data_IF_297648854950
#
_entry.id   IF_297648854950
#
_cell.length_a   1.000
_cell.length_b   1.000
_cell.length_c   1.000
_cell.angle_alpha   90.00
_cell.angle_beta   90.00
_cell.angle_gamma   90.00
#
_symmetry.space_group_name_H-M   'P 1'
#
loop_
_entity.id
_entity.type
_entity.pdbx_description
1 polymer ?
#
# COMPACT_ATOMS: atom_id res chain seq x y z
N UNK A 1 32.65 -39.68 8.75
CA UNK A 1 33.10 -38.43 8.51
C UNK A 1 32.15 -37.23 7.83
N UNK A 2 32.06 -36.38 8.54
CA UNK A 2 31.14 -35.30 8.37
C UNK A 2 30.80 -34.57 7.06
N UNK A 3 29.33 -34.24 6.59
CA UNK A 3 29.32 -33.71 5.74
C UNK A 3 29.72 -31.51 6.45
N UNK A 4 30.20 -31.12 5.02
CA UNK A 4 30.62 -29.87 5.85
C UNK A 4 29.45 -29.05 5.76
N UNK A 5 29.44 -28.21 6.79
CA UNK A 5 28.71 -26.89 6.74
C UNK A 5 28.47 -26.06 6.36
N UNK A 6 27.66 -26.03 4.97
CA UNK A 6 27.79 -24.66 4.33
C UNK A 6 27.12 -23.56 5.31
N UNK A 7 27.21 -22.23 5.84
CA UNK A 7 26.70 -21.73 6.14
C UNK A 7 25.58 -20.56 5.28
N UNK A 8 24.21 -20.81 5.29
CA UNK A 8 23.12 -19.99 4.80
C UNK A 8 23.34 -19.05 5.31
N UNK A 9 24.19 -17.89 4.82
CA UNK A 9 24.43 -16.32 5.34
C UNK A 9 22.91 -15.72 4.77
N UNK A 10 21.83 -16.09 5.61
CA UNK A 10 20.51 -15.54 5.58
C UNK A 10 20.63 -13.66 5.56
N UNK A 11 21.15 -12.78 4.82
CA UNK A 11 21.34 -11.70 4.48
C UNK A 11 19.80 -10.72 4.74
N UNK A 12 19.58 -10.91 6.00
CA UNK A 12 18.09 -9.67 5.87
C UNK A 12 18.26 -8.75 5.29
N UNK A 13 17.35 -8.19 4.87
CA UNK A 13 16.38 -7.48 4.93
C UNK A 13 16.41 -5.99 4.91
N UNK A 14 17.95 -5.19 3.80
CA UNK A 14 18.00 -4.06 2.90
C UNK A 14 19.18 -4.24 2.74
N UNK A 15 18.91 -3.43 1.30
CA UNK A 15 20.04 -3.66 0.01
C UNK A 15 21.54 -2.66 1.21
N UNK A 16 22.51 -3.14 1.61
CA UNK A 16 23.35 -2.87 2.39
C UNK A 16 23.67 -1.50 1.13
N UNK A 17 24.59 -0.41 1.75
CA UNK A 17 24.78 0.27 1.28
C UNK A 17 26.31 -0.14 0.40
N UNK A 18 25.99 -0.33 -0.90
CA UNK A 18 27.00 -1.29 -1.19
C UNK A 18 28.09 0.23 -1.21
N UNK A 19 29.58 -0.35 -0.42
CA UNK A 19 30.85 0.43 -0.87
C UNK A 19 30.98 -0.08 -2.40
N UNK A 20 30.46 0.68 -3.16
CA UNK A 20 30.31 0.70 -4.63
C UNK A 20 31.88 1.17 -4.86
N UNK A 21 32.48 1.06 -5.92
CA UNK A 21 33.37 1.27 -6.44
C UNK A 21 32.63 2.59 -7.44
N UNK A 22 32.76 3.57 -6.67
CA UNK A 22 32.18 5.09 -7.47
C UNK A 22 31.62 5.69 -7.84
N UNK A 23 30.48 4.82 -8.04
CA UNK A 23 28.88 5.15 -8.75
C UNK A 23 27.99 6.11 -7.89
N UNK A 24 27.64 7.04 -8.07
CA UNK A 24 26.47 7.85 -7.76
C UNK A 24 25.46 7.24 -7.39
N UNK A 25 24.50 7.02 -6.11
CA UNK A 25 22.87 6.49 -6.01
C UNK A 25 22.35 6.71 -7.75
N UNK A 26 21.65 5.43 -7.75
CA UNK A 26 21.07 5.71 -8.84
C UNK A 26 19.79 6.75 -8.89
N UNK A 27 19.58 8.02 -9.64
CA UNK A 27 18.11 8.59 -9.64
C UNK A 27 17.14 8.57 -10.02
N UNK A 28 15.91 8.67 -8.89
CA UNK A 28 14.87 8.44 -9.05
C UNK A 28 14.01 9.57 -10.22
N UNK A 29 13.57 8.83 -11.01
CA UNK A 29 13.06 10.21 -11.87
C UNK A 29 11.67 10.60 -11.78
N UNK A 30 11.22 11.52 -10.91
CA UNK A 30 9.54 12.20 -10.45
C UNK A 30 9.54 12.90 -11.30
N UNK A 31 9.11 13.02 -12.67
CA UNK A 31 8.72 13.57 -13.56
C UNK A 31 7.66 12.83 -14.47
N UNK A 32 6.66 13.43 -14.69
CA UNK A 32 5.64 13.35 -15.85
C UNK A 32 4.87 14.38 -16.46
N UNK A 33 5.44 14.60 -17.49
CA UNK A 33 5.18 15.78 -18.58
C UNK A 33 5.88 16.46 -18.06
N UNK A 34 5.24 17.71 -17.76
CA UNK A 34 5.83 19.17 -17.70
C UNK A 34 5.44 19.23 -15.71
N UNK A 35 5.13 18.08 -15.06
CA UNK A 35 4.65 18.15 -14.01
C UNK A 35 5.53 16.94 -12.39
N UNK A 36 5.66 17.37 -11.55
CA UNK A 36 6.58 16.29 -10.42
C UNK A 36 5.44 14.89 -10.26
N UNK A 37 6.00 14.07 -10.23
CA UNK A 37 5.96 12.63 -9.72
C UNK A 37 5.75 12.43 -7.81
N UNK A 38 4.43 12.07 -7.26
CA UNK A 38 4.79 12.10 -5.86
C UNK A 38 4.49 10.25 -5.64
N UNK A 39 5.48 9.64 -5.38
CA UNK A 39 5.65 8.59 -4.87
C UNK A 39 4.71 8.55 -3.54
N UNK A 40 3.57 7.63 -3.59
CA UNK A 40 2.42 7.48 -2.31
C UNK A 40 2.47 6.26 -1.84
N UNK A 41 3.32 5.36 -2.67
CA UNK A 41 3.32 4.19 -1.80
C UNK A 41 4.43 4.14 -1.08
N UNK A 42 3.81 2.69 0.27
CA UNK A 42 4.84 2.53 1.21
C UNK A 42 5.84 1.31 0.52
N UNK A 43 7.01 1.28 0.58
CA UNK A 43 8.24 0.75 0.07
C UNK A 43 8.03 -1.06 0.64
N UNK A 44 8.41 -1.75 0.10
CA UNK A 44 7.62 -3.46 0.84
C UNK A 44 9.24 -3.37 1.77
N UNK A 45 9.13 -3.72 3.14
CA UNK A 45 10.32 -3.90 3.88
C UNK A 45 9.79 -4.89 4.79
N UNK A 46 10.92 -5.48 5.73
CA UNK A 46 10.77 -6.89 6.37
C UNK A 46 9.49 -6.21 7.78
N UNK A 47 9.60 -4.97 8.14
CA UNK A 47 8.72 -4.36 9.24
C UNK A 47 7.94 -4.04 9.03
N UNK A 48 7.19 -3.70 7.72
CA UNK A 48 5.91 -3.31 7.28
C UNK A 48 5.08 -3.59 8.15
N UNK A 49 4.01 -3.18 8.50
CA UNK A 49 3.08 -3.72 9.59
C UNK A 49 2.14 -4.20 8.48
N UNK A 50 1.84 -5.63 9.40
CA UNK A 50 0.86 -6.44 8.90
C UNK A 50 -0.35 -6.63 9.69
N UNK A 51 -1.79 -6.08 9.02
CA UNK A 51 -3.20 -6.29 9.35
C UNK A 51 -3.62 -7.39 10.62
N UNK A 52 -3.49 -7.02 12.06
CA UNK A 52 -3.88 -8.11 13.24
C UNK A 52 -2.35 -8.27 13.52
N UNK A 53 -1.31 -8.00 13.09
CA UNK A 53 -0.20 -9.01 13.70
C UNK A 53 0.77 -8.14 14.82
N UNK A 54 1.10 -8.57 15.42
CA UNK A 54 2.37 -7.90 16.43
C UNK A 54 3.83 -7.30 15.95
N UNK A 55 4.06 -8.15 14.44
CA UNK A 55 5.02 -8.74 13.77
C UNK A 55 4.85 -7.86 12.60
N UNK A 56 5.84 -7.40 11.92
CA UNK A 56 5.62 -7.02 10.31
C UNK A 56 5.76 -8.28 9.58
N UNK A 57 5.83 -7.93 8.08
CA UNK A 57 5.32 -8.92 6.82
C UNK A 57 6.41 -9.89 6.85
N UNK A 58 7.58 -10.05 7.51
CA UNK A 58 8.88 -10.56 7.32
C UNK A 58 9.26 -10.65 5.89
N UNK A 59 10.67 -11.10 5.61
CA UNK A 59 11.47 -10.93 4.24
C UNK A 59 10.37 -11.12 2.88
N UNK A 60 10.58 -9.86 2.32
CA UNK A 60 9.64 -9.69 1.13
C UNK A 60 10.83 -10.02 0.14
N UNK A 61 11.76 -9.70 0.12
CA UNK A 61 12.96 -9.76 -1.11
C UNK A 61 14.14 -11.24 -0.95
N UNK A 62 14.43 -11.95 -1.96
CA UNK A 62 15.58 -13.27 -1.55
C UNK A 62 16.03 -12.80 -2.98
N UNK A 63 17.82 -12.91 -2.82
CA UNK A 63 18.26 -12.49 -3.88
C UNK A 63 19.04 -14.44 -3.86
N UNK A 64 18.22 -14.65 -5.40
CA UNK A 64 18.60 -16.05 -5.66
C UNK A 64 19.81 -16.48 -6.65
N UNK A 65 19.94 -15.53 -7.44
CA UNK A 65 21.29 -15.29 -7.92
C UNK A 65 22.02 -14.31 -7.88
N UNK A 66 23.45 -13.95 -7.99
CA UNK A 66 24.31 -12.73 -7.62
C UNK A 66 25.32 -13.16 -8.57
N UNK A 67 25.70 -11.43 -9.20
CA UNK A 67 27.29 -11.71 -9.94
C UNK A 67 27.83 -11.52 -9.36
N UNK A 68 27.75 -11.16 -7.65
CA UNK A 68 29.03 -11.11 -6.79
C UNK A 68 29.60 -12.44 -6.37
N UNK A 69 28.24 -13.41 -6.78
CA UNK A 69 28.98 -15.06 -6.13
C UNK A 69 28.74 -16.01 -7.62
N UNK A 70 29.31 -15.30 -9.04
CA UNK A 70 29.81 -15.89 -10.17
C UNK A 70 28.65 -16.18 -11.15
N UNK A 71 27.13 -15.89 -10.67
CA UNK A 71 26.37 -16.01 -11.76
C UNK A 71 26.30 -14.53 -12.66
N UNK A 72 25.51 -14.97 -13.93
CA UNK A 72 25.25 -13.92 -15.37
C UNK A 72 24.86 -13.05 -14.42
N UNK A 73 23.66 -13.21 -14.09
CA UNK A 73 22.90 -11.69 -12.95
C UNK A 73 22.27 -11.84 -11.95
N UNK A 74 22.03 -10.57 -11.39
CA UNK A 74 21.30 -10.45 -10.26
C UNK A 74 19.75 -11.00 -10.11
N UNK A 75 19.34 -12.38 -9.74
CA UNK A 75 18.12 -12.66 -9.90
C UNK A 75 17.60 -12.92 -8.33
N UNK A 76 16.22 -12.44 -8.09
CA UNK A 76 15.82 -12.44 -6.72
C UNK A 76 14.07 -12.81 -7.07
N UNK A 77 13.66 -13.59 -5.87
CA UNK A 77 12.42 -14.02 -5.69
C UNK A 77 11.76 -12.29 -4.72
N UNK A 78 10.76 -12.38 -5.16
CA UNK A 78 9.69 -11.75 -4.16
C UNK A 78 8.76 -13.25 -3.44
N UNK A 79 9.13 -12.90 -1.75
CA UNK A 79 8.67 -13.95 -1.38
C UNK A 79 6.65 -13.79 -1.03
N UNK A 80 6.31 -14.45 -0.35
CA UNK A 80 5.14 -14.79 0.07
C UNK A 80 4.58 -13.77 0.59
N UNK A 81 4.13 -13.18 -0.35
CA UNK A 81 3.15 -11.63 0.41
C UNK A 81 1.87 -12.00 0.53
N UNK A 82 1.04 -11.04 1.01
CA UNK A 82 -0.57 -11.13 1.42
C UNK A 82 -0.91 -10.19 0.23
N UNK A 83 -2.12 -10.54 -0.31
CA UNK A 83 -2.77 -9.17 -1.12
C UNK A 83 -3.28 -7.57 -0.49
N UNK A 84 -3.22 -7.78 0.71
CA UNK A 84 -3.17 -6.40 1.30
C UNK A 84 -2.04 -6.30 2.14
N UNK A 85 -1.15 -6.36 1.62
CA UNK A 85 0.31 -5.73 1.97
C UNK A 85 0.41 -4.32 1.14
N UNK A 86 1.01 -3.44 2.61
CA UNK A 86 1.38 -2.06 1.94
C UNK A 86 0.44 -0.99 1.44
N UNK A 87 0.60 -0.97 0.07
CA UNK A 87 0.02 0.29 -0.67
C UNK A 87 -0.90 -0.75 -1.68
N UNK A 88 -1.88 -1.05 -1.67
CA UNK A 88 -2.81 -1.55 -2.61
C UNK A 88 -4.24 -1.59 -2.61
N UNK A 89 -5.00 -2.41 -3.46
CA UNK A 89 -6.27 -2.16 -4.03
C UNK A 89 -6.95 -3.52 -3.35
N UNK A 90 -8.36 -3.22 -2.70
CA UNK A 90 -9.27 -4.37 -2.83
C UNK A 90 -10.05 -4.09 -3.77
N UNK A 91 -10.91 -5.29 -3.80
CA UNK A 91 -11.66 -5.69 -4.83
C UNK A 91 -13.48 -6.37 -3.96
N UNK A 92 -14.46 -6.40 -5.17
CA UNK A 92 -15.49 -6.98 -4.06
C UNK A 92 -15.30 -8.40 -3.82
N UNK A 93 -14.47 -9.39 -4.54
CA UNK A 93 -14.24 -10.30 -4.03
C UNK A 93 -13.89 -10.65 -2.91
N UNK A 94 -12.95 -9.54 -2.19
CA UNK A 94 -12.16 -9.95 -0.97
C UNK A 94 -13.77 -10.02 0.43
N UNK A 95 -14.65 -9.65 0.39
CA UNK A 95 -15.75 -9.35 1.29
C UNK A 95 -17.16 -10.63 1.01
N UNK A 96 -17.14 -10.60 -0.40
CA UNK A 96 -18.39 -11.08 -1.15
C UNK A 96 -18.09 -12.66 -1.14
N UNK A 97 -18.21 -13.92 -0.95
CA UNK A 97 -17.93 -15.15 -1.46
C UNK A 97 -18.54 -15.04 -3.08
N UNK A 98 -19.82 -14.44 -3.38
CA UNK A 98 -20.68 -14.87 -4.63
C UNK A 98 -19.54 -14.35 -5.45
N UNK A 99 -19.30 -12.83 -5.30
CA UNK A 99 -18.15 -11.82 -6.32
C UNK A 99 -16.81 -12.58 -6.41
N UNK A 100 -16.69 -13.41 -5.53
CA UNK A 100 -15.18 -13.96 -5.86
C UNK A 100 -15.32 -15.09 -6.56
N UNK A 101 -16.25 -16.39 -6.37
CA UNK A 101 -16.71 -17.08 -7.41
C UNK A 101 -17.08 -16.47 -8.13
N UNK A 102 -17.87 -15.48 -8.89
CA UNK A 102 -18.06 -14.59 -10.34
C UNK A 102 -16.75 -14.26 -10.92
N UNK A 103 -15.55 -14.06 -10.26
CA UNK A 103 -14.58 -13.53 -10.75
C UNK A 103 -14.45 -11.83 -10.85
N UNK A 104 -15.06 -11.18 -9.60
CA UNK A 104 -15.14 -9.83 -9.24
C UNK A 104 -13.53 -9.42 -8.49
N UNK A 105 -12.59 -9.86 -9.52
CA UNK A 105 -11.05 -10.07 -9.22
C UNK A 105 -10.89 -8.77 -9.24
N UNK A 106 -8.94 -8.82 -9.17
CA UNK A 106 -8.47 -7.27 -9.53
C UNK A 106 -8.44 -7.09 -11.07
N UNK A 107 -8.62 -8.00 -11.55
CA UNK A 107 -8.89 -7.90 -13.35
C UNK A 107 -10.22 -7.50 -13.72
N UNK A 108 -11.12 -7.26 -12.96
CA UNK A 108 -12.27 -7.15 -13.65
C UNK A 108 -12.60 -5.72 -13.25
N UNK A 109 -11.53 -5.21 -12.83
CA UNK A 109 -11.88 -3.50 -11.60
C UNK A 109 -11.32 -2.42 -13.10
N UNK A 110 -12.85 -1.39 -13.42
CA UNK A 110 -12.29 -0.49 -14.48
C UNK A 110 -11.14 0.68 -14.11
N UNK A 111 -10.41 0.49 -14.75
CA UNK A 111 -9.10 1.11 -15.25
C UNK A 111 -9.72 2.75 -15.48
N UNK A 112 -10.60 3.28 -16.18
CA UNK A 112 -11.04 4.56 -15.71
C UNK A 112 -11.60 4.65 -14.62
N UNK A 113 -11.92 4.25 -13.79
CA UNK A 113 -11.48 4.58 -12.17
C UNK A 113 -10.44 4.19 -11.31
N UNK A 114 -9.41 3.74 -11.47
CA UNK A 114 -8.30 3.60 -11.46
C UNK A 114 -7.25 4.63 -11.18
N UNK A 115 -7.47 5.32 -12.64
CA UNK A 115 -6.77 6.55 -13.28
C UNK A 115 -6.97 7.80 -13.29
N UNK A 116 -6.63 8.56 -12.85
CA UNK A 116 -7.23 9.79 -13.74
C UNK A 116 -7.15 10.72 -12.63
N UNK A 117 -7.43 12.22 -12.41
CA UNK A 117 -7.81 13.51 -11.48
C UNK A 117 -8.86 13.24 -10.12
N UNK A 118 -7.52 12.84 -8.73
CA UNK A 118 -8.19 12.71 -7.63
C UNK A 118 -8.28 14.24 -6.85
N UNK A 119 -9.08 14.02 -5.87
CA UNK A 119 -9.04 14.97 -4.78
C UNK A 119 -8.31 14.51 -3.11
N UNK A 120 -7.30 15.36 -2.97
CA UNK A 120 -6.96 14.83 -1.85
C UNK A 120 -7.72 15.91 -0.43
N UNK A 121 -8.36 15.25 0.38
CA UNK A 121 -9.09 15.82 1.82
C UNK A 121 -8.44 15.62 2.87
N UNK A 122 -8.51 16.59 3.61
CA UNK A 122 -7.81 16.62 5.13
C UNK A 122 -9.07 16.27 5.85
N UNK A 123 -8.96 14.94 6.80
CA UNK A 123 -10.13 14.40 7.77
C UNK A 123 -9.61 15.34 9.23
N UNK A 124 -10.74 15.43 9.56
CA UNK A 124 -10.87 16.43 11.24
C UNK A 124 -9.67 15.37 12.08
N UNK A 125 -9.39 15.56 12.61
CA UNK A 125 -8.37 15.13 13.61
C UNK A 125 -8.28 13.84 14.31
N UNK A 126 -9.51 14.53 14.88
CA UNK A 126 -10.43 13.98 16.51
C UNK A 126 -11.59 12.81 15.90
N UNK A 127 -11.93 12.47 14.92
CA UNK A 127 -13.18 11.68 14.18
C UNK A 127 -12.67 10.75 13.29
N UNK A 128 -13.53 9.81 13.54
CA UNK A 128 -14.11 8.79 12.54
C UNK A 128 -14.65 9.18 11.10
N UNK A 129 -14.55 8.41 9.85
CA UNK A 129 -15.16 9.38 8.90
C UNK A 129 -16.23 9.02 8.80
N UNK A 130 -17.07 9.70 10.03
CA UNK A 130 -18.98 9.63 10.03
C UNK A 130 -19.62 10.63 8.66
N UNK A 131 -21.02 10.13 8.63
CA UNK A 131 -21.81 11.04 7.69
C UNK A 131 -22.19 12.63 7.70
N UNK A 132 -21.74 12.71 9.47
CA UNK A 132 -21.02 14.39 9.05
C UNK A 132 -20.26 15.00 9.16
N UNK A 133 -19.12 14.13 9.09
CA UNK A 133 -17.50 14.19 9.04
C UNK A 133 -17.69 14.32 7.15
N UNK A 134 -18.23 13.23 6.57
CA UNK A 134 -18.04 13.47 5.09
C UNK A 134 -19.05 15.18 4.48
N UNK A 135 -20.32 15.05 5.17
CA UNK A 135 -20.83 16.17 5.06
C UNK A 135 -19.70 17.49 5.56
N UNK A 136 -19.31 17.76 6.35
CA UNK A 136 -18.40 19.01 6.67
C UNK A 136 -16.97 19.00 5.44
N UNK A 137 -16.72 17.80 5.43
CA UNK A 137 -15.81 17.82 3.87
C UNK A 137 -16.50 18.68 2.53
N UNK A 138 -17.41 18.99 2.42
CA UNK A 138 -17.72 19.79 0.88
C UNK A 138 -17.32 19.19 -0.59
N UNK A 139 -17.25 17.76 -0.59
CA UNK A 139 -16.86 17.73 -1.24
C UNK A 139 -16.92 17.84 -2.78
N UNK A 140 -16.70 18.55 -3.86
CA UNK A 140 -17.53 19.28 -5.20
C UNK A 140 -18.22 17.52 -5.50
N UNK A 141 -19.22 17.94 -5.84
CA UNK A 141 -20.15 17.27 -7.11
C UNK A 141 -19.25 16.52 -8.10
N UNK A 142 -19.18 15.34 -8.76
CA UNK A 142 -18.66 14.88 -10.13
C UNK A 142 -17.28 14.57 -9.87
N UNK A 143 -16.59 14.97 -8.20
CA UNK A 143 -15.22 13.90 -7.63
C UNK A 143 -15.58 12.74 -7.97
N UNK A 144 -14.80 12.04 -8.97
CA UNK A 144 -14.89 10.38 -8.84
C UNK A 144 -13.85 10.07 -8.24
N UNK A 145 -12.52 10.42 -7.61
CA UNK A 145 -11.61 9.80 -6.73
C UNK A 145 -11.10 10.92 -5.59
N UNK A 146 -11.22 10.53 -4.26
CA UNK A 146 -11.09 11.26 -3.10
C UNK A 146 -9.90 9.93 -2.28
N UNK A 147 -8.60 10.74 -2.35
CA UNK A 147 -7.62 10.36 -0.70
C UNK A 147 -8.34 11.09 0.02
N UNK A 148 -8.57 10.21 1.41
CA UNK A 148 -8.79 10.78 2.84
C UNK A 148 -7.49 10.61 3.89
N UNK A 149 -6.88 11.89 3.62
CA UNK A 149 -5.82 11.75 4.75
C UNK A 149 -6.05 12.41 6.18
N UNK A 150 -6.31 11.23 6.93
CA UNK A 150 -6.94 10.92 8.27
C UNK A 150 -5.17 11.34 9.28
N UNK A 151 -5.98 11.26 10.58
CA UNK A 151 -4.55 11.20 11.78
C UNK A 151 -3.66 9.92 11.77
N UNK A 152 -3.86 8.99 10.61
CA UNK A 152 -3.27 7.48 10.73
C UNK A 152 -1.19 8.29 9.98
N UNK A 153 -1.85 8.97 9.06
CA UNK A 153 -0.43 9.88 8.67
C UNK A 153 0.38 10.31 9.35
N UNK A 154 -0.22 11.11 10.33
CA UNK A 154 0.46 11.68 11.51
C UNK A 154 1.31 10.40 12.62
N UNK A 155 -0.01 9.84 12.70
CA UNK A 155 0.71 8.84 13.65
C UNK A 155 1.66 8.29 13.11
N UNK A 156 1.90 8.42 11.87
CA UNK A 156 2.42 7.40 11.05
C UNK A 156 2.55 5.91 10.82
N UNK A 157 1.54 5.18 11.24
CA UNK A 157 0.60 3.99 11.19
C UNK A 157 1.47 2.98 10.39
N UNK A 158 1.47 3.41 9.34
CA UNK A 158 2.17 2.51 8.06
C UNK A 158 3.70 2.21 8.30
N UNK A 159 4.76 3.23 9.05
CA UNK A 159 6.01 3.18 9.38
C UNK A 159 6.46 2.56 10.92
N UNK A 160 5.04 1.73 11.85
CA UNK A 160 5.09 0.85 13.41
C UNK A 160 5.54 -0.72 12.42
N UNK A 161 5.95 -0.95 13.05
CA UNK A 161 5.91 -2.63 12.83
C UNK A 161 4.54 -3.41 13.39
N UNK A 162 3.99 -2.87 14.53
CA UNK A 162 2.65 -3.74 14.89
C UNK A 162 1.66 -2.75 14.05
N UNK A 163 0.45 -3.49 14.15
CA UNK A 163 -0.41 -3.32 13.41
C UNK A 163 -0.88 -2.37 14.74
N UNK A 164 -1.82 -1.44 14.59
CA UNK A 164 -2.12 -0.14 15.29
C UNK A 164 -4.08 -0.41 15.47
N UNK A 165 -4.76 -0.95 16.09
CA UNK A 165 -6.21 -1.24 15.48
C UNK A 165 -6.74 0.33 15.94
N UNK A 166 -6.18 1.09 16.35
CA UNK A 166 -6.80 2.50 16.73
C UNK A 166 -7.00 3.35 15.43
N UNK A 167 -7.03 2.65 14.28
CA UNK A 167 -6.62 3.50 13.17
C UNK A 167 -7.98 4.38 12.67
N UNK A 168 -8.12 5.45 12.31
CA UNK A 168 -9.03 5.99 11.73
C UNK A 168 -9.57 5.81 10.44
N UNK A 169 -11.20 5.02 10.27
CA UNK A 169 -11.34 3.95 9.13
C UNK A 169 -12.75 4.93 8.89
N UNK A 170 -13.20 4.02 8.10
CA UNK A 170 -15.40 4.94 7.75
C UNK A 170 -15.86 4.23 8.67
N UNK A 171 -17.00 5.18 9.09
CA UNK A 171 -18.01 4.94 9.90
C UNK A 171 -19.44 3.92 9.02
N UNK A 172 -19.91 3.13 9.41
CA UNK A 172 -21.07 3.19 8.33
C UNK A 172 -21.90 3.88 8.23
N UNK A 173 -22.13 5.06 8.48
CA UNK A 173 -22.87 6.16 8.17
C UNK A 173 -22.11 6.58 7.44
N UNK A 174 -20.95 7.33 7.65
CA UNK A 174 -19.96 7.99 6.65
C UNK A 174 -19.91 7.50 5.20
N UNK A 175 -19.91 5.80 4.93
CA UNK A 175 -19.60 5.07 3.93
C UNK A 175 -20.97 5.20 3.12
N UNK A 176 -22.59 4.78 3.51
CA UNK A 176 -23.26 5.19 3.24
C UNK A 176 -23.48 6.60 2.80
N UNK A 177 -23.42 7.69 3.37
CA UNK A 177 -23.62 9.09 3.17
C UNK A 177 -23.37 9.46 1.77
N UNK A 178 -21.52 8.58 2.04
CA UNK A 178 -20.45 8.92 0.65
C UNK A 178 -21.31 8.26 -0.71
N UNK A 179 -22.23 6.82 -0.32
CA UNK A 179 -22.80 6.49 -2.13
C UNK A 179 -23.83 7.18 -2.23
N UNK A 180 -24.71 7.77 -0.85
CA UNK A 180 -26.07 8.40 -1.62
C UNK A 180 -25.88 9.90 -1.90
N UNK A 181 -24.70 10.64 -1.60
CA UNK A 181 -24.18 12.00 -1.68
C UNK A 181 -23.49 12.16 -2.98
N UNK A 182 -22.50 11.28 -3.06
CA UNK A 182 -21.42 11.94 -4.10
C UNK A 182 -21.29 10.99 -5.48
N UNK A 183 -20.74 10.99 -6.36
CA UNK A 183 -20.11 10.47 -7.22
C UNK A 183 -19.33 9.56 -6.68
N UNK A 184 -18.29 9.43 -5.93
CA UNK A 184 -17.41 8.80 -5.84
C UNK A 184 -17.24 7.96 -6.12
N UNK A 185 -16.28 7.47 -7.03
CA UNK A 185 -15.83 5.80 -6.79
C UNK A 185 -14.90 4.70 -6.74
N UNK A 186 -13.34 5.71 -6.14
CA UNK A 186 -12.64 5.30 -5.62
C UNK A 186 -12.16 6.19 -4.41
N UNK A 187 -12.06 5.31 -3.45
CA UNK A 187 -11.70 5.98 -2.14
C UNK A 187 -10.34 5.47 -1.61
N UNK A 188 -9.56 6.29 -1.56
CA UNK A 188 -7.97 6.08 -0.92
C UNK A 188 -8.01 6.85 0.30
N UNK A 189 -7.04 5.60 1.52
CA UNK A 189 -7.02 6.53 2.86
C UNK A 189 -5.23 5.50 2.97
N UNK A 190 -4.73 6.50 3.67
CA UNK A 190 -3.14 6.20 3.99
C UNK A 190 -2.70 5.32 5.08
N UNK A 191 -3.65 3.72 4.90
CA UNK A 191 -3.80 2.99 5.95
C UNK A 191 -4.17 1.64 5.15
N UNK A 192 -5.12 1.45 4.58
CA UNK A 192 -5.79 0.17 4.24
C UNK A 192 -6.80 1.03 3.68
N UNK A 193 -6.91 0.02 2.44
CA UNK A 193 -7.74 0.46 0.86
C UNK A 193 -9.49 0.07 1.13
N UNK A 194 -10.12 0.65 0.47
CA UNK A 194 -11.41 0.08 0.11
C UNK A 194 -12.21 0.91 -0.96
N UNK A 195 -12.90 -0.52 -1.59
CA UNK A 195 -13.73 -0.20 -3.06
C UNK A 195 -15.40 -0.02 -2.12
N UNK A 196 -16.01 0.53 -2.95
CA UNK A 196 -17.72 0.26 -2.70
C UNK A 196 -18.46 0.41 -4.38
#
# INVERSE_FOLDING_TARGET
LSPTSTSNDHHEGTLPPAASGGLPPAEVREVYGNGQIFDITHGLKPNLCKFGSAGGVGPVYTLVQSIKNGSEVNEGEINRLGTHTGTHVDTPGHFYQDYYDAGYTLESLDMAVLNGPALLVDVPRDSNITAEVMKSLQIPKGTRRVLFRTLNTDRRLMYKTEFDSSFVGFMADGAQWLVDNTDIKLVGKFFFFFFF
#
